data_IF_220195591268
#
_entry.id   IF_220195591268
#
_cell.length_a   1.000
_cell.length_b   1.000
_cell.length_c   1.000
_cell.angle_alpha   90.00
_cell.angle_beta   90.00
_cell.angle_gamma   90.00
#
_symmetry.space_group_name_H-M   'P 1'
#
loop_
_entity.id
_entity.type
_entity.pdbx_description
1 polymer ?
#
# COMPACT_ATOMS: atom_id res chain seq x y z
N UNK A 1 36.99 -4.01 -72.94
CA UNK A 1 37.26 -5.46 -73.16
C UNK A 1 36.16 -5.60 -72.25
N UNK A 2 35.14 -6.13 -72.94
CA UNK A 2 34.48 -7.22 -72.84
C UNK A 2 33.78 -8.03 -71.45
N UNK A 3 32.57 -7.57 -70.95
CA UNK A 3 31.35 -8.35 -71.77
C UNK A 3 30.43 -8.14 -70.23
N UNK A 4 29.30 -7.64 -70.96
CA UNK A 4 28.16 -8.33 -70.31
C UNK A 4 27.41 -9.56 -69.57
N UNK A 5 26.54 -9.37 -68.79
CA UNK A 5 25.60 -10.38 -68.72
C UNK A 5 24.04 -9.66 -67.99
N UNK A 6 23.24 -9.34 -68.86
CA UNK A 6 22.12 -9.51 -68.37
C UNK A 6 21.25 -11.27 -67.49
N UNK A 7 20.99 -10.74 -66.78
CA UNK A 7 19.30 -11.51 -66.27
C UNK A 7 18.17 -10.82 -65.53
N UNK A 8 17.27 -10.46 -66.59
CA UNK A 8 15.92 -10.94 -66.21
C UNK A 8 15.83 -11.33 -65.47
N UNK A 9 14.89 -10.85 -64.14
CA UNK A 9 13.50 -11.90 -64.01
C UNK A 9 12.31 -10.96 -63.49
N UNK A 10 11.76 -10.74 -63.89
CA UNK A 10 10.34 -10.09 -63.85
C UNK A 10 9.35 -10.95 -62.58
N UNK A 11 9.04 -10.43 -61.80
CA UNK A 11 7.47 -10.83 -60.66
C UNK A 11 6.80 -9.90 -60.45
N UNK A 12 5.70 -9.63 -61.34
CA UNK A 12 4.92 -8.74 -60.31
C UNK A 12 4.47 -9.33 -59.54
N UNK A 13 4.36 -8.57 -57.99
CA UNK A 13 2.96 -8.73 -57.35
C UNK A 13 2.34 -7.40 -56.87
N UNK A 14 1.35 -7.50 -57.22
CA UNK A 14 0.36 -6.18 -57.20
C UNK A 14 -0.19 -6.74 -55.37
N UNK A 15 0.12 -5.94 -54.37
CA UNK A 15 -0.67 -6.11 -53.23
C UNK A 15 -1.00 -4.50 -53.06
N UNK A 16 -1.95 -3.95 -53.23
CA UNK A 16 -2.40 -3.00 -52.61
C UNK A 16 -2.77 -2.61 -51.13
N UNK A 17 -1.79 -1.93 -50.17
CA UNK A 17 -1.80 -1.66 -48.86
C UNK A 17 -2.18 -0.24 -48.89
N UNK A 18 -3.54 -0.22 -48.86
CA UNK A 18 -4.16 1.27 -47.87
C UNK A 18 -3.57 1.74 -46.53
N UNK A 19 -2.57 2.54 -46.43
CA UNK A 19 -1.94 2.47 -45.07
C UNK A 19 -2.56 4.35 -44.97
N UNK A 20 -3.98 4.09 -44.03
CA UNK A 20 -4.64 5.31 -43.91
C UNK A 20 -3.76 5.32 -42.11
N UNK A 21 -2.58 6.57 -42.28
CA UNK A 21 -2.46 7.18 -41.31
C UNK A 21 -3.56 7.65 -39.81
N UNK A 22 -3.95 7.48 -38.95
CA UNK A 22 -4.18 8.44 -38.09
C UNK A 22 -3.40 8.72 -37.04
N UNK A 23 -3.24 9.37 -36.78
CA UNK A 23 -2.06 10.33 -35.41
C UNK A 23 -3.22 10.17 -34.21
N UNK A 24 -2.72 9.77 -33.27
CA UNK A 24 -3.06 9.86 -32.09
C UNK A 24 -2.51 8.55 -30.62
N UNK A 25 -0.97 8.72 -31.18
CA UNK A 25 -0.46 8.47 -29.54
C UNK A 25 -0.53 9.11 -28.46
N UNK A 26 -1.55 8.90 -27.69
CA UNK A 26 -1.94 9.33 -25.85
C UNK A 26 -0.88 8.25 -25.54
N UNK A 27 -0.24 8.16 -24.82
CA UNK A 27 0.63 7.88 -23.61
C UNK A 27 -0.10 7.66 -22.71
N UNK A 28 -1.21 7.01 -22.04
CA UNK A 28 -1.76 6.91 -21.17
C UNK A 28 -1.56 6.07 -20.74
N UNK A 29 -0.72 5.91 -19.96
CA UNK A 29 -0.68 4.25 -18.66
C UNK A 29 -1.84 3.64 -18.32
N UNK A 30 -2.36 2.59 -19.40
CA UNK A 30 -3.29 1.96 -19.15
C UNK A 30 -2.88 0.48 -17.98
N UNK A 31 -3.46 1.30 -16.78
CA UNK A 31 -3.63 0.11 -16.21
C UNK A 31 -4.97 -0.69 -16.66
N UNK A 32 -4.58 -1.64 -16.55
CA UNK A 32 -6.17 -2.54 -16.85
C UNK A 32 -7.05 -2.57 -15.80
N UNK A 33 -8.14 -2.32 -16.15
CA UNK A 33 -8.98 -1.97 -14.90
C UNK A 33 -10.08 -3.31 -14.54
N UNK A 34 -9.92 -4.34 -15.24
CA UNK A 34 -10.49 -5.66 -14.91
C UNK A 34 -10.67 -6.12 -13.70
N UNK A 35 -11.70 -6.70 -13.01
CA UNK A 35 -11.95 -6.79 -11.53
C UNK A 35 -11.42 -8.21 -11.09
N UNK A 36 -10.62 -8.47 -10.59
CA UNK A 36 -9.81 -9.43 -9.50
C UNK A 36 -10.76 -11.10 -10.02
N UNK A 37 -10.67 -12.17 -10.53
CA UNK A 37 -11.49 -12.80 -10.56
C UNK A 37 -11.51 -13.48 -8.97
N UNK A 38 -10.84 -14.05 -8.25
CA UNK A 38 -10.78 -13.92 -6.94
C UNK A 38 -9.86 -13.23 -5.86
N UNK A 39 -10.50 -11.80 -5.32
CA UNK A 39 -10.19 -10.24 -4.75
C UNK A 39 -10.28 -10.90 -3.57
N UNK A 40 -10.46 -12.24 -2.84
CA UNK A 40 -10.29 -12.89 -1.57
C UNK A 40 -11.61 -11.86 -0.86
N UNK A 41 -11.76 -12.71 0.22
CA UNK A 41 -13.02 -12.37 1.58
C UNK A 41 -12.31 -11.68 2.82
N UNK A 42 -12.53 -10.82 3.50
CA UNK A 42 -12.41 -10.21 4.79
C UNK A 42 -12.30 -11.60 6.06
N UNK A 43 -13.32 -12.12 6.12
CA UNK A 43 -13.87 -13.14 6.99
C UNK A 43 -12.60 -14.21 6.77
N UNK A 44 -12.10 -14.54 5.31
CA UNK A 44 -10.94 -15.67 5.48
C UNK A 44 -9.69 -14.94 5.35
N UNK A 45 -9.17 -14.14 5.61
CA UNK A 45 -7.78 -13.30 5.82
C UNK A 45 -6.94 -13.70 6.30
N UNK A 46 -5.97 -14.15 6.23
CA UNK A 46 -5.08 -14.48 7.59
C UNK A 46 -5.07 -13.70 8.34
N UNK A 47 -4.67 -14.32 10.13
CA UNK A 47 -4.92 -13.35 11.29
C UNK A 47 -3.51 -13.96 11.70
N UNK A 48 -2.99 -12.95 12.58
CA UNK A 48 -1.35 -13.36 13.26
C UNK A 48 -1.76 -14.39 13.86
N UNK A 49 -0.13 -15.00 13.98
CA UNK A 49 0.19 -16.23 14.49
C UNK A 49 -0.61 -16.38 16.19
N UNK A 50 -1.41 -17.50 16.89
CA UNK A 50 -1.21 -17.75 17.78
C UNK A 50 -0.61 -18.04 18.93
N UNK A 51 0.87 -17.97 18.66
CA UNK A 51 1.57 -17.82 19.00
C UNK A 51 2.84 -16.79 19.07
N UNK A 52 2.62 -15.52 18.58
CA UNK A 52 3.24 -14.32 18.19
C UNK A 52 3.49 -13.85 19.53
N UNK A 53 5.17 -13.97 19.94
CA UNK A 53 6.05 -13.64 20.65
C UNK A 53 6.28 -11.50 20.70
N UNK A 54 5.03 -10.78 21.53
CA UNK A 54 5.56 -9.30 21.29
C UNK A 54 6.57 -8.98 22.57
N UNK A 55 6.95 -9.59 22.93
CA UNK A 55 8.43 -9.04 23.54
C UNK A 55 9.63 -9.16 22.66
N UNK A 56 9.55 -10.50 21.83
CA UNK A 56 10.75 -9.99 20.69
C UNK A 56 10.69 -9.22 20.08
N UNK A 57 9.32 -8.67 19.01
CA UNK A 57 8.93 -7.71 18.50
C UNK A 57 7.41 -7.43 18.63
N UNK A 58 7.96 -5.82 18.91
CA UNK A 58 6.34 -5.53 19.79
C UNK A 58 5.28 -5.47 18.26
N UNK A 59 3.95 -5.11 18.70
CA UNK A 59 3.14 -5.22 17.52
C UNK A 59 3.06 -4.43 16.60
N UNK A 60 3.31 -5.02 15.53
CA UNK A 60 3.56 -4.41 14.51
C UNK A 60 2.23 -3.65 13.34
N UNK A 61 2.08 -2.83 12.46
CA UNK A 61 1.39 -2.05 12.38
C UNK A 61 1.59 -1.74 10.65
N UNK A 62 1.03 -2.64 9.83
CA UNK A 62 1.20 -2.47 8.73
C UNK A 62 0.25 -1.98 7.42
N UNK A 63 1.55 -0.19 6.89
CA UNK A 63 0.47 0.14 5.75
C UNK A 63 0.90 -0.05 4.78
N UNK A 64 -0.17 0.18 3.69
CA UNK A 64 -0.25 -0.23 2.42
C UNK A 64 -1.03 0.42 1.87
N UNK A 65 -0.71 0.04 -0.14
CA UNK A 65 -1.49 1.31 -0.75
C UNK A 65 -0.79 1.56 -1.93
N UNK A 66 -1.52 2.44 -3.26
CA UNK A 66 -0.83 2.83 -3.74
C UNK A 66 0.12 4.29 -3.71
N UNK A 67 0.93 4.48 -4.77
CA UNK A 67 2.14 5.22 -4.41
C UNK A 67 1.24 6.58 -4.32
N UNK A 68 0.96 7.47 -3.75
CA UNK A 68 0.32 8.77 -3.85
C UNK A 68 -1.11 8.81 -3.00
N UNK A 69 -1.46 7.41 -2.38
CA UNK A 69 -2.48 7.61 -1.36
C UNK A 69 -2.87 8.44 -0.32
N UNK A 70 -1.21 8.56 0.07
CA UNK A 70 -1.38 9.09 1.40
C UNK A 70 -1.11 7.53 2.24
N UNK A 71 -0.11 7.02 2.80
CA UNK A 71 0.64 6.75 3.59
C UNK A 71 1.25 6.89 4.84
N UNK A 72 2.43 7.60 3.76
CA UNK A 72 3.54 8.26 4.49
C UNK A 72 2.56 9.27 5.29
N UNK A 73 1.94 10.15 5.29
CA UNK A 73 0.68 11.09 5.45
C UNK A 73 -0.45 10.52 6.94
N UNK A 74 -0.50 9.40 6.28
CA UNK A 74 -1.20 8.29 7.56
C UNK A 74 0.10 8.36 8.76
N UNK A 75 0.98 8.12 8.24
CA UNK A 75 2.13 7.17 9.17
C UNK A 75 2.44 8.21 10.26
N UNK A 76 2.60 9.57 9.50
CA UNK A 76 3.09 10.54 10.29
C UNK A 76 2.33 11.40 10.96
N UNK A 77 0.77 10.81 10.77
CA UNK A 77 -0.23 11.78 11.81
C UNK A 77 -0.19 10.81 12.98
N UNK A 78 -0.65 8.89 12.66
CA UNK A 78 -0.13 8.16 13.65
C UNK A 78 0.59 8.45 14.37
N UNK A 79 2.00 8.76 14.07
CA UNK A 79 3.43 8.95 15.03
C UNK A 79 2.92 9.93 16.18
N UNK A 80 2.68 11.08 15.13
CA UNK A 80 1.96 12.62 16.58
C UNK A 80 0.78 12.32 17.04
N UNK A 81 -0.37 11.50 16.58
CA UNK A 81 -1.13 11.15 17.67
C UNK A 81 -0.47 10.56 18.60
N UNK A 82 0.39 9.58 18.78
CA UNK A 82 0.42 8.03 19.96
C UNK A 82 2.06 8.71 20.29
N UNK A 83 2.99 9.54 20.01
CA UNK A 83 4.38 9.38 20.46
C UNK A 83 4.48 10.12 21.71
N UNK A 84 3.43 10.91 22.64
CA UNK A 84 3.24 11.55 23.70
C UNK A 84 2.91 10.34 24.47
N UNK A 85 2.37 9.24 24.34
CA UNK A 85 1.36 8.36 25.16
C UNK A 85 2.19 6.91 24.87
N UNK A 86 2.83 6.67 23.82
CA UNK A 86 3.25 4.92 23.75
C UNK A 86 4.72 5.21 22.64
N UNK A 87 5.33 4.31 23.24
CA UNK A 87 6.81 3.87 22.50
C UNK A 87 6.60 3.30 21.42
N UNK A 88 6.71 4.06 20.88
CA UNK A 88 6.53 3.92 19.02
C UNK A 88 8.37 3.41 18.32
N UNK A 89 8.22 3.06 17.21
CA UNK A 89 9.28 2.93 16.16
C UNK A 89 8.63 2.55 14.73
N UNK A 90 9.45 3.02 13.74
CA UNK A 90 8.87 2.75 11.96
C UNK A 90 10.15 2.07 11.37
N UNK A 91 9.51 1.21 10.77
CA UNK A 91 10.45 0.88 9.30
C UNK A 91 9.75 1.55 8.46
N UNK A 92 10.39 2.45 7.21
CA UNK A 92 9.70 2.55 5.68
C UNK A 92 10.51 1.90 4.95
N UNK A 93 9.72 1.49 3.38
CA UNK A 93 10.01 1.32 2.42
C UNK A 93 10.15 1.90 1.14
N UNK A 94 11.46 1.85 0.69
CA UNK A 94 11.55 2.09 -1.00
C UNK A 94 11.93 1.64 -1.76
N UNK A 95 12.34 2.14 -3.32
CA UNK A 95 12.54 1.22 -4.13
C UNK A 95 14.10 1.82 -4.22
N UNK A 96 14.33 2.89 -4.24
CA UNK A 96 16.01 3.59 -4.32
C UNK A 96 16.16 4.42 -3.57
N UNK A 97 15.14 5.26 -2.84
CA UNK A 97 14.97 6.68 -1.48
C UNK A 97 15.19 5.98 -0.15
N UNK A 98 15.24 7.35 0.47
CA UNK A 98 15.01 7.51 1.60
C UNK A 98 13.80 8.41 2.23
N UNK A 99 13.16 8.87 1.00
CA UNK A 99 12.47 9.77 1.14
C UNK A 99 11.29 9.81 2.17
N UNK A 100 10.82 8.74 2.19
CA UNK A 100 9.63 8.78 2.93
C UNK A 100 10.20 8.56 4.79
N UNK A 101 11.25 8.15 5.13
CA UNK A 101 12.11 8.15 6.26
C UNK A 101 12.67 10.00 6.69
N UNK A 102 12.78 10.18 5.48
CA UNK A 102 13.39 11.67 5.51
C UNK A 102 12.40 12.55 5.58
N UNK A 103 11.56 12.46 5.13
CA UNK A 103 9.51 13.10 5.01
C UNK A 103 9.41 12.96 6.61
N UNK A 104 9.43 11.87 7.18
CA UNK A 104 8.88 11.39 8.84
C UNK A 104 9.80 12.21 9.99
N UNK A 105 11.72 12.25 9.29
CA UNK A 105 11.92 12.83 10.24
C UNK A 105 12.20 14.61 9.64
N UNK A 106 12.01 14.70 9.06
CA UNK A 106 11.60 16.87 8.41
C UNK A 106 10.48 17.34 8.77
N UNK A 107 9.26 16.45 9.28
CA UNK A 107 7.98 16.38 9.85
C UNK A 107 8.36 16.13 11.65
N UNK A 108 9.20 16.09 12.12
CA UNK A 108 9.43 15.70 13.48
C UNK A 108 8.19 14.60 13.99
N UNK A 109 8.65 13.61 12.90
CA UNK A 109 7.48 11.99 13.74
C UNK A 109 7.48 11.67 14.93
N UNK A 110 9.27 10.88 14.72
CA UNK A 110 9.67 10.38 15.87
C UNK A 110 11.94 10.82 15.85
N UNK A 111 12.31 10.44 17.07
CA UNK A 111 13.35 10.50 17.25
C UNK A 111 14.19 10.03 15.61
N UNK A 112 15.34 10.52 15.46
CA UNK A 112 15.89 9.77 14.17
C UNK A 112 16.52 8.11 14.35
N UNK A 113 16.85 7.80 15.34
CA UNK A 113 16.94 5.96 15.76
C UNK A 113 16.13 4.98 16.07
N UNK A 114 14.72 5.98 15.58
CA UNK A 114 13.71 5.64 15.87
C UNK A 114 13.32 5.45 14.92
N UNK A 115 13.36 5.41 13.54
CA UNK A 115 13.06 5.56 12.33
C UNK A 115 14.04 4.78 10.94
N UNK A 116 13.65 3.43 10.58
CA UNK A 116 14.71 2.67 9.86
C UNK A 116 14.31 2.76 7.72
N UNK A 117 15.04 3.41 7.71
CA UNK A 117 14.70 3.27 6.10
C UNK A 117 15.58 1.63 5.53
N UNK A 118 14.72 1.08 4.92
CA UNK A 118 15.18 -0.29 3.78
C UNK A 118 14.69 -0.51 2.77
N UNK A 119 16.05 -0.06 1.75
CA UNK A 119 15.88 -0.02 0.90
C UNK A 119 15.62 -1.60 0.02
N UNK A 120 13.93 -1.67 -0.83
CA UNK A 120 13.89 -2.94 -1.20
C UNK A 120 14.32 -3.52 -2.62
N UNK A 121 14.97 -2.45 -3.08
CA UNK A 121 15.59 -2.86 -4.62
C UNK A 121 14.10 -2.97 -5.50
N UNK A 122 14.40 -3.47 -6.64
CA UNK A 122 13.04 -3.65 -7.57
C UNK A 122 11.55 -4.17 -7.26
N UNK A 123 11.34 -4.38 -6.26
CA UNK A 123 10.43 -4.85 -6.07
C UNK A 123 9.55 -4.73 -4.57
N UNK A 124 8.74 -3.45 -4.36
CA UNK A 124 8.42 -3.54 -2.90
C UNK A 124 7.29 -4.05 -2.09
N UNK A 125 6.57 -4.50 -2.63
CA UNK A 125 5.79 -5.30 -3.11
C UNK A 125 6.44 -7.17 -2.42
N UNK A 126 7.54 -7.44 -3.00
CA UNK A 126 7.67 -9.00 -2.36
C UNK A 126 8.68 -8.42 -1.13
N UNK A 127 9.16 -7.45 -0.80
CA UNK A 127 9.90 -7.44 1.14
C UNK A 127 8.63 -6.93 1.71
N UNK A 128 7.32 -6.82 1.33
CA UNK A 128 5.77 -7.03 2.52
C UNK A 128 5.92 -8.28 2.54
N UNK A 129 5.19 -9.18 1.81
CA UNK A 129 5.09 -10.62 1.59
C UNK A 129 5.51 -12.02 1.38
N UNK A 130 6.96 -11.43 0.03
CA UNK A 130 7.55 -12.89 -0.28
C UNK A 130 8.92 -12.63 0.19
N UNK A 131 9.85 -11.90 0.30
CA UNK A 131 11.04 -11.95 1.48
C UNK A 131 10.94 -10.90 2.10
N UNK A 132 10.29 -11.06 3.80
CA UNK A 132 10.31 -9.65 4.22
C UNK A 132 11.26 -9.92 5.33
N UNK A 133 12.68 -10.83 4.97
CA UNK A 133 13.88 -10.56 6.03
C UNK A 133 13.95 -9.74 6.08
N UNK A 134 15.01 -8.33 5.44
CA UNK A 134 15.19 -6.97 5.83
C UNK A 134 14.30 -5.83 6.64
N UNK A 135 13.27 -6.24 6.06
CA UNK A 135 11.86 -5.63 7.22
C UNK A 135 12.39 -6.11 8.99
N UNK A 136 11.65 -7.30 8.84
CA UNK A 136 11.84 -8.32 9.62
C UNK A 136 13.44 -8.35 10.72
N UNK A 137 14.08 -8.06 10.79
CA UNK A 137 15.36 -7.41 10.63
C UNK A 137 15.50 -6.48 11.30
N UNK A 138 15.10 -5.31 10.82
CA UNK A 138 14.94 -4.27 10.85
C UNK A 138 13.70 -3.94 12.34
N UNK A 139 12.91 -4.11 11.86
CA UNK A 139 11.98 -3.99 13.34
C UNK A 139 12.43 -4.78 14.39
N UNK A 140 13.23 -6.28 14.49
CA UNK A 140 13.77 -6.80 15.85
C UNK A 140 14.49 -5.93 16.40
N UNK A 141 15.65 -5.34 15.38
CA UNK A 141 17.04 -4.50 16.18
C UNK A 141 15.82 -3.31 16.74
N UNK A 142 14.95 -2.75 16.03
CA UNK A 142 14.36 -1.64 16.81
C UNK A 142 13.29 -2.18 17.98
N UNK A 143 13.13 -2.94 17.94
CA UNK A 143 12.51 -3.86 19.13
C UNK A 143 13.09 -4.17 20.21
N UNK A 144 14.67 -4.44 20.05
CA UNK A 144 15.73 -4.75 21.04
C UNK A 144 16.49 -3.32 21.74
N UNK A 145 16.34 -1.94 20.78
CA UNK A 145 16.82 -0.83 21.25
C UNK A 145 15.89 -0.15 21.84
N UNK A 146 14.87 0.04 21.20
CA UNK A 146 13.93 1.51 22.18
C UNK A 146 12.58 0.01 22.60
N UNK A 147 13.03 -1.05 22.89
CA UNK A 147 11.53 -1.67 23.60
C UNK A 147 10.24 -0.78 23.08
N UNK A 148 9.72 -0.78 21.87
CA UNK A 148 8.67 0.13 21.77
C UNK A 148 7.37 -1.18 22.17
N UNK A 149 6.20 -0.27 22.37
CA UNK A 149 4.43 -0.52 22.40
C UNK A 149 4.34 -1.15 21.03
N UNK A 150 4.46 -0.08 20.14
CA UNK A 150 4.12 -0.53 18.88
C UNK A 150 5.20 0.08 17.92
N UNK A 151 4.71 -0.75 16.74
CA UNK A 151 5.80 -0.67 15.60
C UNK A 151 4.99 -0.40 14.20
N UNK A 152 5.47 0.55 13.54
CA UNK A 152 4.90 0.67 12.14
C UNK A 152 5.91 -0.09 10.74
N UNK A 153 5.43 -0.60 9.97
CA UNK A 153 6.00 -0.65 8.75
C UNK A 153 5.26 -0.18 7.45
N UNK A 154 6.07 1.20 6.89
CA UNK A 154 5.27 1.05 5.71
C UNK A 154 5.81 0.65 4.48
N UNK A 155 4.71 0.36 3.09
CA UNK A 155 5.06 -0.13 1.84
C UNK A 155 5.65 0.51 1.11
N UNK A 156 6.83 0.50 0.46
CA UNK A 156 7.01 1.26 -0.58
C UNK A 156 6.33 1.79 -1.89
N UNK A 157 4.74 1.43 -2.14
CA UNK A 157 3.89 1.84 -2.54
C UNK A 157 3.79 0.54 -3.67
N UNK A 158 2.34 0.12 -3.47
CA UNK A 158 1.73 -1.34 -3.70
C UNK A 158 0.57 -1.31 -4.71
N UNK A 159 0.16 -1.90 -5.67
CA UNK A 159 -1.10 -2.39 -6.51
C UNK A 159 -2.40 -2.77 -5.67
N UNK A 160 -2.96 -3.04 -6.26
CA UNK A 160 -4.25 -3.88 -4.99
C UNK A 160 -4.34 -5.16 -4.97
N UNK A 161 -3.02 -5.78 -5.45
CA UNK A 161 -3.28 -7.25 -5.24
C UNK A 161 -2.05 -7.51 -4.49
N UNK A 162 -0.97 -6.10 -3.48
CA UNK A 162 -0.52 -6.56 -2.35
C UNK A 162 -1.35 -6.23 -1.17
N UNK A 163 -0.64 -7.34 -0.27
CA UNK A 163 -0.80 -7.61 1.43
C UNK A 163 -0.01 -7.92 2.25
N UNK A 164 0.14 -7.74 3.42
CA UNK A 164 1.33 -8.03 4.16
C UNK A 164 1.22 -9.48 4.72
N UNK A 165 2.58 -10.27 4.35
CA UNK A 165 2.58 -11.06 5.43
C UNK A 165 2.14 -11.09 6.88
N UNK A 166 1.64 -11.74 7.62
CA UNK A 166 0.68 -11.82 8.70
C UNK A 166 2.15 -12.38 9.48
N UNK A 167 3.50 -12.32 9.55
CA UNK A 167 4.93 -12.99 10.12
C UNK A 167 5.25 -11.44 10.06
N UNK A 168 5.09 -10.47 9.29
CA UNK A 168 5.66 -9.46 9.18
C UNK A 168 4.62 -8.01 9.71
N UNK A 169 3.32 -8.22 9.69
CA UNK A 169 2.55 -7.14 10.15
C UNK A 169 1.29 -8.03 11.24
N UNK A 170 1.05 -7.62 12.51
CA UNK A 170 0.37 -8.55 13.23
C UNK A 170 -1.35 -7.61 12.30
N UNK A 171 -1.39 -6.12 12.47
CA UNK A 171 -2.30 -5.87 11.77
C UNK A 171 -2.11 -4.73 10.45
N UNK A 172 -2.79 -4.63 9.77
CA UNK A 172 -2.95 -4.37 8.29
C UNK A 172 -3.40 -3.20 7.84
N UNK A 173 -3.11 -2.07 7.55
CA UNK A 173 -4.29 -1.17 7.23
C UNK A 173 -3.73 -0.19 5.29
N UNK A 174 -4.78 -0.87 4.79
CA UNK A 174 -4.70 -0.46 3.05
C UNK A 174 -5.25 1.03 3.10
N UNK A 175 -4.74 1.91 2.42
CA UNK A 175 -5.13 2.90 2.56
C UNK A 175 -4.90 3.29 0.53
N UNK A 176 -6.40 3.50 0.00
CA UNK A 176 -6.77 3.88 -1.50
C UNK A 176 -7.14 5.47 -1.10
N UNK A 177 -7.18 6.57 -2.36
CA UNK A 177 -7.39 7.86 -2.28
C UNK A 177 -8.53 7.83 -3.45
N UNK A 178 -9.27 8.58 -3.70
CA UNK A 178 -10.38 9.60 -4.76
C UNK A 178 -10.10 9.90 -5.77
N UNK A 179 -8.67 9.71 -5.97
CA UNK A 179 -7.87 10.38 -6.99
C UNK A 179 -7.83 9.18 -7.87
N UNK A 180 -7.72 7.84 -7.77
CA UNK A 180 -8.25 6.25 -8.14
C UNK A 180 -8.91 6.30 -9.09
N UNK A 181 -10.26 7.09 -8.58
CA UNK A 181 -11.29 7.13 -9.45
C UNK A 181 -12.39 6.29 -8.33
N UNK A 182 -13.81 6.03 -8.41
CA UNK A 182 -14.83 5.72 -7.77
C UNK A 182 -14.83 4.46 -7.98
N UNK A 183 -14.27 4.31 -8.67
CA UNK A 183 -14.20 2.08 -9.10
C UNK A 183 -12.99 1.38 -8.52
N UNK A 184 -12.46 2.33 -8.12
CA UNK A 184 -11.47 1.28 -7.22
C UNK A 184 -11.39 0.37 -6.07
N UNK A 185 -12.59 0.74 -5.18
CA UNK A 185 -12.68 -0.49 -4.37
C UNK A 185 -13.69 -1.48 -4.59
N UNK A 186 -14.41 -1.46 -6.40
CA UNK A 186 -14.98 -2.84 -6.68
C UNK A 186 -13.81 -3.62 -7.87
N UNK A 187 -13.20 -2.92 -7.68
CA UNK A 187 -11.81 -4.09 -8.41
C UNK A 187 -11.35 -4.76 -7.58
N UNK A 188 -11.45 -5.11 -6.31
CA UNK A 188 -11.38 -5.41 -5.26
C UNK A 188 -9.98 -5.82 -5.04
N UNK A 189 -9.50 -7.40 -4.90
CA UNK A 189 -8.12 -7.31 -4.55
C UNK A 189 -7.33 -7.49 -3.53
N UNK A 190 -6.60 -8.17 -2.79
CA UNK A 190 -6.23 -8.91 -1.02
C UNK A 190 -5.75 -7.01 -0.44
N UNK A 191 -5.34 -5.97 -1.06
CA UNK A 191 -5.37 -5.05 0.04
C UNK A 191 -6.78 -4.34 0.47
N UNK A 192 -7.61 -4.42 -0.56
CA UNK A 192 -8.85 -3.82 -0.30
C UNK A 192 -9.47 -4.91 0.33
N UNK A 193 -9.67 -6.35 0.40
CA UNK A 193 -10.68 -7.32 0.92
C UNK A 193 -10.11 -7.89 1.97
N UNK A 194 -8.74 -8.17 2.27
CA UNK A 194 -8.16 -9.03 3.10
C UNK A 194 -7.44 -7.96 4.13
N UNK A 195 -7.22 -6.72 4.21
CA UNK A 195 -6.61 -5.59 5.02
C UNK A 195 -7.71 -5.92 6.29
N UNK A 196 -7.02 -5.45 7.25
CA UNK A 196 -7.94 -5.21 8.74
C UNK A 196 -8.46 -4.00 8.62
N UNK A 197 -8.31 -2.60 8.36
CA UNK A 197 -8.60 -1.69 7.81
C UNK A 197 -8.42 -1.24 6.56
N UNK A 198 -9.57 -0.63 5.96
CA UNK A 198 -9.26 0.40 4.75
C UNK A 198 -9.77 1.71 4.91
N UNK A 199 -8.53 2.40 4.33
CA UNK A 199 -8.92 3.93 4.32
C UNK A 199 -8.77 4.17 3.14
N UNK A 200 -10.46 5.34 2.92
CA UNK A 200 -10.35 5.73 1.84
C UNK A 200 -10.29 7.17 2.06
N UNK A 201 -8.98 7.86 1.16
CA UNK A 201 -8.46 9.07 2.10
C UNK A 201 -8.56 10.15 1.22
N UNK A 202 -8.21 11.03 0.83
CA UNK A 202 -8.57 12.67 0.05
C UNK A 202 -9.81 12.82 -0.13
N UNK A 203 -10.79 12.57 0.71
CA UNK A 203 -12.01 12.75 0.20
C UNK A 203 -12.54 13.97 0.37
N UNK A 204 -11.98 14.96 0.56
CA UNK A 204 -11.81 16.30 0.26
C UNK A 204 -11.64 17.00 -1.13
N UNK A 205 -11.24 16.15 -2.03
CA UNK A 205 -10.87 16.50 -3.58
C UNK A 205 -12.07 15.47 -4.59
N UNK A 206 -12.67 14.97 -3.57
CA UNK A 206 -13.83 13.75 -4.51
C UNK A 206 -14.56 14.67 -5.70
N UNK A 207 -14.91 15.83 -5.00
CA UNK A 207 -16.09 16.88 -6.45
C UNK A 207 -14.62 17.29 -7.86
N UNK A 208 -13.67 17.15 -7.35
CA UNK A 208 -12.09 17.90 -7.76
C UNK A 208 -12.29 16.91 -9.12
N UNK A 209 -11.78 15.52 -8.76
CA UNK A 209 -11.82 14.41 -9.21
C UNK A 209 -12.78 13.41 -9.82
N UNK A 210 -14.00 14.51 -9.97
CA UNK A 210 -15.53 13.31 -10.11
C UNK A 210 -16.04 12.27 -9.73
N UNK A 211 -15.17 12.08 -8.35
CA UNK A 211 -14.89 10.72 -7.76
C UNK A 211 -16.25 10.87 -6.93
N UNK A 212 -17.28 9.67 -6.89
CA UNK A 212 -18.78 9.62 -5.87
C UNK A 212 -18.32 8.27 -4.55
N UNK A 213 -18.18 9.78 -3.64
CA UNK A 213 -17.75 8.68 -2.37
C UNK A 213 -18.70 7.87 -1.89
N UNK A 214 -20.07 7.91 -2.37
CA UNK A 214 -21.23 7.04 -1.83
C UNK A 214 -21.55 5.71 -2.83
N UNK A 215 -20.60 5.99 -3.83
CA UNK A 215 -20.13 4.44 -4.90
C UNK A 215 -19.20 4.03 -4.67
N UNK A 216 -18.08 4.80 -4.15
CA UNK A 216 -17.08 4.05 -3.35
C UNK A 216 -17.03 3.49 -2.45
N UNK A 217 -18.35 3.59 -1.24
CA UNK A 217 -18.22 3.46 0.15
C UNK A 217 -19.31 2.04 0.07
N UNK A 218 -20.29 1.90 -1.02
CA UNK A 218 -21.23 1.35 -0.96
C UNK A 218 -20.03 0.18 -1.52
N UNK A 219 -19.56 0.33 -2.67
CA UNK A 219 -18.65 -0.81 -3.15
C UNK A 219 -16.95 -1.24 -2.36
N UNK A 220 -16.74 -0.68 -1.41
CA UNK A 220 -16.28 -1.10 -0.50
C UNK A 220 -16.81 -2.09 0.29
N UNK A 221 -17.97 -1.56 0.88
CA UNK A 221 -18.87 -2.48 1.68
C UNK A 221 -19.29 -3.61 1.18
N UNK A 222 -19.75 -3.65 -0.22
CA UNK A 222 -20.13 -4.78 -0.90
C UNK A 222 -18.39 -5.68 -0.94
N UNK A 223 -17.15 -5.20 -0.57
CA UNK A 223 -16.19 -6.09 -1.07
C UNK A 223 -15.69 -6.47 0.23
N UNK A 224 -15.56 -5.95 1.45
CA UNK A 224 -15.55 -6.24 3.01
C UNK A 224 -16.47 -6.82 3.60
N UNK A 225 -17.63 -6.73 3.21
CA UNK A 225 -18.80 -7.49 4.43
C UNK A 225 -18.61 -6.65 5.31
N UNK A 226 -18.34 -7.13 7.03
CA UNK A 226 -18.18 -6.32 7.75
C UNK A 226 -16.64 -5.65 7.96
N UNK A 227 -15.64 -5.72 7.20
CA UNK A 227 -14.36 -5.29 6.99
C UNK A 227 -14.44 -3.75 7.47
N UNK A 228 -13.78 -3.36 8.36
CA UNK A 228 -13.65 -1.74 8.79
C UNK A 228 -13.60 -0.83 7.84
N UNK A 229 -14.02 0.01 7.46
CA UNK A 229 -14.23 1.24 6.55
C UNK A 229 -13.69 2.61 7.44
N UNK A 230 -12.77 3.23 6.87
CA UNK A 230 -13.02 4.53 7.08
C UNK A 230 -12.50 5.57 6.02
N UNK A 231 -13.25 6.66 5.64
CA UNK A 231 -13.61 7.89 4.80
C UNK A 231 -12.79 8.99 5.40
N UNK A 232 -11.45 9.19 5.07
CA UNK A 232 -10.24 10.44 5.49
C UNK A 232 -10.00 11.03 4.75
N UNK A 233 -9.75 12.43 5.67
CA UNK A 233 -8.96 13.85 4.66
C UNK A 233 -7.56 13.64 5.83
N UNK A 234 -6.61 12.79 5.19
CA UNK A 234 -5.46 12.33 6.21
C UNK A 234 -4.69 13.87 5.47
N UNK A 235 -4.44 14.79 6.82
CA UNK A 235 -3.19 15.48 6.36
C UNK A 235 -2.89 16.28 7.60
N UNK A 236 -2.12 17.18 8.08
CA UNK A 236 -1.57 17.63 9.17
C UNK A 236 -2.57 17.73 10.19
N UNK A 237 -3.54 19.04 9.60
CA UNK A 237 -4.54 19.29 10.24
C UNK A 237 -5.97 18.77 10.85
N UNK A 238 -6.00 17.62 10.41
CA UNK A 238 -6.92 16.73 10.37
C UNK A 238 -6.94 15.80 11.39
N UNK A 239 -8.08 15.53 12.61
CA UNK A 239 -7.97 14.04 13.12
C UNK A 239 -8.13 13.11 12.41
N UNK A 240 -7.25 11.58 12.78
CA UNK A 240 -7.36 10.60 12.75
C UNK A 240 -7.97 9.70 13.57
N UNK A 241 -9.00 10.41 14.32
CA UNK A 241 -9.41 9.48 15.70
C UNK A 241 -9.89 7.97 15.41
N UNK A 242 -11.12 7.95 14.83
CA UNK A 242 -11.06 6.69 14.15
C UNK A 242 -10.19 5.20 13.82
N UNK A 243 -9.07 6.30 13.00
CA UNK A 243 -8.27 4.76 12.70
C UNK A 243 -6.98 4.99 14.19
N UNK A 244 -6.68 6.04 14.88
CA UNK A 244 -6.38 5.62 15.57
C UNK A 244 -6.57 4.75 16.91
N UNK A 245 -7.92 4.91 17.14
CA UNK A 245 -9.27 3.91 17.72
C UNK A 245 -8.89 2.44 17.67
N UNK A 246 -9.03 2.38 16.37
CA UNK A 246 -9.16 1.02 15.95
C UNK A 246 -7.57 0.03 15.34
N UNK A 247 -6.18 0.93 15.64
CA UNK A 247 -5.01 0.38 15.74
C UNK A 247 -5.09 0.29 17.33
N UNK A 248 -5.54 1.24 18.56
CA UNK A 248 -5.24 0.82 20.10
C UNK A 248 -6.07 -0.34 20.35
N UNK A 249 -7.07 -0.56 19.80
CA UNK A 249 -8.25 -1.59 19.95
C UNK A 249 -7.64 -3.23 19.71
N UNK A 250 -6.81 -3.25 18.42
CA UNK A 250 -6.26 -4.17 17.66
C UNK A 250 -5.23 -4.12 18.88
N UNK A 251 -4.37 -3.42 19.12
CA UNK A 251 -3.11 -3.71 19.57
C UNK A 251 -3.37 -4.39 21.30
N UNK A 252 -4.70 -3.46 21.73
CA UNK A 252 -5.16 -3.88 22.89
C UNK A 252 -5.71 -5.66 23.50
N UNK A 253 -6.52 -5.99 21.49
CA UNK A 253 -6.59 -7.38 21.99
C UNK A 253 -5.58 -8.39 21.67
N UNK A 254 -4.87 -8.07 21.04
CA UNK A 254 -4.00 -9.34 20.99
C UNK A 254 -2.49 -9.06 21.37
N UNK A 255 -2.37 -7.79 23.00
CA UNK A 255 -1.67 -7.98 23.52
C UNK A 255 -1.74 -8.29 25.25
N UNK A 256 -2.66 -8.28 25.77
CA UNK A 256 -3.56 -8.06 26.83
C UNK A 256 -3.31 -9.45 27.19
N UNK A 257 -2.47 -10.21 27.99
CA UNK A 257 -3.37 -11.99 28.41
C UNK A 257 -4.91 -11.75 28.53
N UNK A 258 -5.19 -13.03 27.99
CA UNK A 258 -6.67 -13.53 28.14
C UNK A 258 -6.34 -13.80 29.37
N UNK A 259 -7.76 -13.21 30.20
CA UNK A 259 -7.83 -13.14 31.52
C UNK A 259 -8.85 -14.60 31.41
N UNK A 260 -7.97 -15.22 31.78
CA UNK A 260 -8.38 -16.87 32.10
C UNK A 260 -9.47 -16.62 33.66
#
# INVERSE_FOLDING_TARGET
MHTDHDHDHNHDHDDSHDHSHADGHLHGATHSHEPMENPGYFDQRALPGANRDYQHRAFTIGIGGPVGSGKTALLLSLCKALRDKHNLAVVTNDIFTQEDAEFLLRNDALQADRIRAVETGGCPHAAIREDISHNLLALEELSQLHTPELLFVESGGDNLAADFSRELADYTIYVIDVAGGDKVPRKGGPGITQSDLLVINKVDLAEAVGADLNVMEADARRMRGQGPIVMAQINIDHPIDQIVEKVLAAWQQHTKPSSS
#
